data_IF_958342284827
#
_entry.id   IF_958342284827
#
_cell.length_a   1.000
_cell.length_b   1.000
_cell.length_c   1.000
_cell.angle_alpha   90.00
_cell.angle_beta   90.00
_cell.angle_gamma   90.00
#
_symmetry.space_group_name_H-M   'P 1'
#
loop_
_entity.id
_entity.type
_entity.pdbx_description
1 polymer ?
#
# COMPACT_ATOMS: atom_id res chain seq x y z
N UNK A 1 14.11 -14.93 8.82
CA UNK A 1 12.91 -15.05 9.90
C UNK A 1 11.80 -14.47 8.91
N UNK A 2 10.95 -15.53 9.14
CA UNK A 2 9.73 -16.13 8.06
C UNK A 2 8.26 -15.56 8.89
N UNK A 3 8.10 -14.27 8.09
CA UNK A 3 6.25 -13.67 9.27
C UNK A 3 5.71 -13.33 7.64
N UNK A 4 5.35 -14.98 6.98
CA UNK A 4 4.88 -15.09 5.61
C UNK A 4 3.57 -15.97 6.33
N UNK A 5 2.29 -15.05 6.52
CA UNK A 5 1.09 -15.78 6.94
C UNK A 5 0.52 -14.84 8.00
N UNK A 6 -0.51 -14.02 7.36
CA UNK A 6 -2.04 -14.30 6.78
C UNK A 6 -2.21 -12.17 5.90
N UNK A 7 -1.79 -12.96 5.08
CA UNK A 7 -2.84 -11.83 4.02
C UNK A 7 -2.00 -12.21 2.54
N UNK A 8 -1.36 -12.83 2.32
CA UNK A 8 -0.96 -13.62 0.51
C UNK A 8 -2.37 -13.69 -0.37
N UNK A 9 -3.58 -13.73 0.26
CA UNK A 9 -5.13 -14.24 -0.52
C UNK A 9 -5.37 -12.74 -1.43
N UNK A 10 -4.82 -11.65 -1.57
CA UNK A 10 -5.46 -10.73 -2.15
C UNK A 10 -5.24 -9.90 -3.01
N UNK A 11 -3.56 -10.59 -3.32
CA UNK A 11 -3.21 -10.29 -5.09
C UNK A 11 -3.67 -10.07 -6.27
N UNK A 12 -3.97 -11.46 -6.22
CA UNK A 12 -4.40 -12.03 -7.15
C UNK A 12 -5.65 -11.43 -8.39
N UNK A 13 -6.01 -10.29 -7.99
CA UNK A 13 -7.32 -9.55 -8.40
C UNK A 13 -7.82 -8.55 -7.90
N UNK A 14 -6.66 -7.39 -7.49
CA UNK A 14 -6.80 -6.49 -7.02
C UNK A 14 -6.34 -5.40 -8.55
N UNK A 15 -6.99 -4.33 -9.09
CA UNK A 15 -7.29 -3.13 -9.91
C UNK A 15 -5.84 -1.87 -9.45
N UNK A 16 -4.92 -1.29 -9.78
CA UNK A 16 -4.34 -0.60 -9.65
C UNK A 16 -5.74 0.98 -8.65
N UNK A 17 -7.10 0.73 -9.42
CA UNK A 17 -7.57 1.62 -8.77
C UNK A 17 -8.16 1.60 -7.30
N UNK A 18 -8.49 0.45 -7.22
CA UNK A 18 -8.66 -0.75 -6.21
C UNK A 18 -7.32 -0.58 -4.77
N UNK A 19 -6.25 -0.61 -5.28
CA UNK A 19 -5.02 -0.21 -4.24
C UNK A 19 -5.10 1.02 -4.13
N UNK A 20 -5.17 1.87 -5.13
CA UNK A 20 -5.48 3.52 -4.74
C UNK A 20 -6.66 3.74 -3.44
N UNK A 21 -7.50 3.40 -3.50
CA UNK A 21 -8.78 3.80 -2.87
C UNK A 21 -8.17 3.21 -1.04
N UNK A 22 -7.88 1.89 -1.29
CA UNK A 22 -7.69 1.17 -0.01
C UNK A 22 -6.33 1.81 0.60
N UNK A 23 -5.01 1.81 -0.10
CA UNK A 23 -4.03 2.67 0.88
C UNK A 23 -4.52 3.80 1.11
N UNK A 24 -5.58 4.64 0.85
CA UNK A 24 -6.04 6.11 1.27
C UNK A 24 -6.72 5.93 2.51
N UNK A 25 -7.61 4.86 2.27
CA UNK A 25 -8.15 4.36 3.92
C UNK A 25 -7.45 3.83 4.42
N UNK A 26 -5.97 3.52 4.50
CA UNK A 26 -5.26 3.16 5.38
C UNK A 26 -4.61 4.27 5.96
N UNK A 27 -4.52 4.77 4.91
CA UNK A 27 -3.37 6.33 5.20
C UNK A 27 -4.56 7.06 6.61
N UNK A 28 -6.10 7.04 6.77
CA UNK A 28 -6.81 7.32 7.71
C UNK A 28 -6.88 6.83 9.12
N UNK A 29 -5.83 5.74 9.19
CA UNK A 29 -5.86 5.02 9.84
C UNK A 29 -4.34 5.66 10.93
N UNK A 30 -3.76 6.89 10.36
CA UNK A 30 -2.03 6.99 10.85
C UNK A 30 -2.41 8.28 11.85
N UNK A 31 -1.46 8.64 12.31
CA UNK A 31 -1.72 9.76 12.51
C UNK A 31 -1.46 10.68 12.17
N UNK A 32 -2.52 12.30 12.29
CA UNK A 32 -2.73 13.41 11.56
C UNK A 32 -1.76 14.08 10.95
N UNK A 33 -0.34 14.06 11.59
CA UNK A 33 0.62 14.84 11.44
C UNK A 33 1.17 13.48 10.24
N UNK A 34 1.51 12.41 9.74
CA UNK A 34 1.70 11.42 9.21
C UNK A 34 0.98 10.99 7.62
N UNK A 35 -0.43 11.26 7.73
CA UNK A 35 -1.65 11.42 6.64
C UNK A 35 -1.43 11.88 5.69
N UNK A 36 -0.85 13.05 5.57
CA UNK A 36 -0.75 14.27 4.23
C UNK A 36 0.79 13.73 3.50
N UNK A 37 1.88 13.45 4.61
CA UNK A 37 3.16 12.80 3.96
C UNK A 37 3.00 11.34 2.67
N UNK A 38 2.24 10.28 3.33
CA UNK A 38 1.89 9.24 2.73
C UNK A 38 0.61 9.46 2.09
N UNK A 39 -0.07 10.12 1.95
CA UNK A 39 -1.14 10.34 0.91
C UNK A 39 -0.26 11.01 -0.42
N UNK A 40 0.34 11.81 -0.02
CA UNK A 40 1.29 12.67 -1.50
C UNK A 40 2.21 11.63 -1.58
N UNK A 41 2.81 10.49 -1.56
CA UNK A 41 3.50 9.26 -1.08
C UNK A 41 2.88 8.66 -2.49
N UNK A 42 1.43 8.47 -2.00
CA UNK A 42 0.49 7.22 -2.59
C UNK A 42 0.46 8.04 -3.78
N UNK A 43 -0.17 9.33 -3.94
CA UNK A 43 -0.06 10.08 -5.46
C UNK A 43 1.09 10.02 -6.75
N UNK A 44 2.29 10.23 -5.87
CA UNK A 44 3.22 10.39 -6.56
C UNK A 44 3.63 8.56 -7.49
N UNK A 45 3.39 7.76 -6.41
CA UNK A 45 3.83 6.41 -6.67
C UNK A 45 2.97 6.23 -8.05
N UNK A 46 1.39 6.38 -7.23
CA UNK A 46 0.69 6.00 -8.60
C UNK A 46 0.60 7.14 -10.16
N UNK A 47 0.70 7.97 -10.09
CA UNK A 47 1.54 8.99 -11.08
C UNK A 47 3.03 8.36 -11.87
N UNK A 48 3.77 7.72 -11.01
CA UNK A 48 4.90 7.16 -12.09
C UNK A 48 4.55 6.18 -12.81
N UNK A 49 4.07 5.21 -12.22
CA UNK A 49 3.60 4.00 -13.06
C UNK A 49 2.05 4.04 -13.91
N UNK A 50 1.56 5.32 -13.88
CA UNK A 50 0.56 5.52 -14.86
C UNK A 50 0.63 4.90 -16.65
N UNK A 51 1.64 5.03 -17.00
CA UNK A 51 1.81 4.43 -18.30
C UNK A 51 2.48 2.84 -18.02
N UNK A 52 2.34 2.06 -17.19
CA UNK A 52 3.54 0.97 -17.43
C UNK A 52 2.64 -0.17 -17.82
N UNK A 53 2.75 -0.52 -19.07
CA UNK A 53 1.94 -1.52 -20.00
C UNK A 53 2.21 -2.87 -19.67
N UNK A 54 3.41 -2.92 -18.69
CA UNK A 54 3.31 -5.36 -18.48
C UNK A 54 2.40 -5.12 -17.07
N UNK A 55 1.63 -6.16 -17.88
CA UNK A 55 0.30 -6.56 -16.55
C UNK A 55 1.33 -7.21 -14.94
N UNK A 56 2.50 -8.06 -15.52
CA UNK A 56 2.98 -8.30 -14.34
C UNK A 56 4.24 -7.54 -13.65
N UNK A 57 4.45 -6.31 -14.08
CA UNK A 57 5.22 -5.23 -13.35
C UNK A 57 3.99 -4.86 -12.30
N UNK A 58 2.71 -4.45 -13.15
CA UNK A 58 1.56 -3.92 -12.75
C UNK A 58 1.66 -5.04 -11.18
N UNK A 59 1.62 -6.18 -11.36
CA UNK A 59 1.41 -6.56 -10.29
C UNK A 59 2.07 -6.80 -8.99
N UNK A 60 3.49 -6.80 -9.82
CA UNK A 60 4.43 -6.73 -8.44
C UNK A 60 4.33 -5.69 -7.83
N UNK A 61 4.43 -4.18 -8.28
CA UNK A 61 4.10 -2.67 -7.60
C UNK A 61 3.04 -2.94 -6.79
N UNK A 62 2.13 -3.59 -7.29
CA UNK A 62 0.78 -3.54 -5.92
C UNK A 62 1.11 -4.57 -5.08
N UNK A 63 2.05 -5.79 -4.90
CA UNK A 63 1.96 -6.74 -4.18
C UNK A 63 2.89 -6.09 -3.07
N UNK A 64 4.24 -5.02 -3.49
CA UNK A 64 4.73 -4.57 -2.94
C UNK A 64 4.60 -3.42 -2.13
N UNK A 65 3.29 -2.35 -2.95
CA UNK A 65 2.73 -1.30 -2.22
C UNK A 65 1.88 -1.63 -1.30
N UNK A 66 1.25 -3.12 -1.16
CA UNK A 66 0.30 -3.65 -0.11
C UNK A 66 1.65 -4.18 0.64
N UNK A 67 2.41 -4.88 0.79
CA UNK A 67 3.31 -5.16 1.88
C UNK A 67 4.10 -3.55 2.40
N UNK A 68 4.23 -3.00 1.94
CA UNK A 68 4.31 -1.17 2.82
C UNK A 68 3.98 -0.73 3.71
N UNK A 69 1.85 -0.72 3.08
CA UNK A 69 1.13 -0.17 3.55
C UNK A 69 1.17 -0.92 4.79
N UNK A 70 1.13 -2.73 5.20
CA UNK A 70 1.05 -3.09 6.00
C UNK A 70 1.94 -2.97 7.29
N UNK A 71 3.30 -3.02 6.49
CA UNK A 71 4.31 -2.68 7.65
C UNK A 71 4.35 -1.29 8.34
N UNK A 72 4.15 -0.26 7.47
CA UNK A 72 3.67 1.38 8.35
C UNK A 72 2.34 1.20 8.97
N UNK A 73 1.07 0.03 8.54
CA UNK A 73 0.43 0.45 10.13
C UNK A 73 0.85 -0.12 11.41
N UNK A 74 1.38 -1.64 10.78
CA UNK A 74 1.80 -2.03 11.96
C UNK A 74 2.85 -1.05 12.89
N UNK A 75 3.55 -0.56 12.52
CA UNK A 75 4.98 0.24 12.85
C UNK A 75 4.21 1.48 13.92
N UNK A 76 2.73 2.01 12.65
CA UNK A 76 2.17 3.17 14.04
C UNK A 76 1.12 2.40 14.61
N UNK A 77 1.09 1.35 14.69
CA UNK A 77 -0.26 0.52 15.59
C UNK A 77 1.07 0.17 16.69
N UNK A 78 1.93 -0.59 16.85
CA UNK A 78 2.87 -0.44 18.02
C UNK A 78 3.47 0.25 18.65
N UNK A 79 3.32 2.15 17.63
CA UNK A 79 3.65 3.01 19.14
C UNK A 79 2.50 3.40 19.59
N UNK A 80 1.19 3.68 19.57
CA UNK A 80 -0.12 4.01 19.81
C UNK A 80 -0.69 3.05 21.22
N UNK A 81 0.75 2.02 21.78
CA UNK A 81 0.37 1.68 23.12
C UNK A 81 1.77 1.87 23.87
#
# INVERSE_FOLDING_TARGET
MVFAGVALRQAANITPKQLYKRLLRDCEKLPKEAQNHYKHSIKQSFLQHVEEPDPQRVQDIIERALKDAEWILSKYSSKNT
#
